data_IF_271090356965
#
_entry.id   IF_271090356965
#
_cell.length_a   1.000
_cell.length_b   1.000
_cell.length_c   1.000
_cell.angle_alpha   90.00
_cell.angle_beta   90.00
_cell.angle_gamma   90.00
#
_symmetry.space_group_name_H-M   'P 1'
#
loop_
_entity.id
_entity.type
_entity.pdbx_description
1 polymer ?
#
# COMPACT_ATOMS: atom_id res chain seq x y z
N UNK A 1 -35.05 -1.88 0.04
CA UNK A 1 -33.49 -1.70 -0.04
C UNK A 1 -33.13 -0.51 1.41
N UNK A 2 -33.07 -0.72 2.61
CA UNK A 2 -32.63 0.49 3.25
C UNK A 2 -31.75 1.08 3.24
N UNK A 3 -31.72 2.36 3.21
CA UNK A 3 -31.07 3.99 2.92
C UNK A 3 -29.29 3.52 3.28
N UNK A 4 -29.02 2.89 4.12
CA UNK A 4 -28.03 2.20 5.00
C UNK A 4 -27.22 1.55 3.64
N UNK A 5 -27.69 0.65 3.48
CA UNK A 5 -27.10 -0.29 2.36
C UNK A 5 -26.89 0.32 0.72
N UNK A 6 -27.51 1.28 0.36
CA UNK A 6 -26.89 2.02 -0.60
C UNK A 6 -25.66 3.35 -0.54
N UNK A 7 -25.67 4.01 1.22
CA UNK A 7 -24.50 4.45 1.37
C UNK A 7 -23.63 3.36 1.64
N UNK A 8 -23.25 2.05 2.16
CA UNK A 8 -22.62 1.10 2.22
C UNK A 8 -22.05 0.78 0.70
N UNK A 9 -23.05 0.21 -0.18
CA UNK A 9 -22.56 -0.12 -1.29
C UNK A 9 -21.76 1.73 -2.30
N UNK A 10 -21.95 2.64 -1.72
CA UNK A 10 -21.51 3.59 -2.54
C UNK A 10 -20.36 3.82 -2.06
N UNK A 11 -20.04 3.77 -0.55
CA UNK A 11 -18.63 4.19 -0.15
C UNK A 11 -17.78 2.60 -0.64
N UNK A 12 -17.80 1.49 -0.41
CA UNK A 12 -17.26 0.68 -1.46
C UNK A 12 -16.77 0.31 -2.72
N UNK A 13 -17.69 1.11 -3.49
CA UNK A 13 -17.69 1.23 -4.42
C UNK A 13 -16.56 2.69 -5.16
N UNK A 14 -16.47 3.61 -4.22
CA UNK A 14 -15.60 4.60 -4.25
C UNK A 14 -14.30 4.47 -3.79
N UNK A 15 -13.71 3.42 -2.76
CA UNK A 15 -12.62 2.70 -2.76
C UNK A 15 -12.31 1.88 -3.59
N UNK A 16 -12.59 1.48 -4.30
CA UNK A 16 -12.43 0.08 -5.04
C UNK A 16 -11.88 0.71 -6.56
N UNK A 17 -12.91 1.96 -6.72
CA UNK A 17 -12.41 2.74 -7.89
C UNK A 17 -11.29 3.80 -7.63
N UNK A 18 -10.85 4.37 -6.41
CA UNK A 18 -9.88 4.80 -5.58
C UNK A 18 -8.49 3.93 -5.85
N UNK A 19 -8.47 2.34 -5.39
CA UNK A 19 -7.26 1.45 -5.56
C UNK A 19 -7.26 1.36 -6.89
N UNK A 20 -7.87 1.37 -7.86
CA UNK A 20 -8.08 0.69 -8.77
C UNK A 20 -7.59 1.76 -9.96
N UNK A 21 -7.51 3.21 -9.56
CA UNK A 21 -7.07 4.73 -10.19
C UNK A 21 -5.47 4.94 -9.75
N UNK A 22 -5.21 4.37 -8.35
CA UNK A 22 -3.74 4.38 -7.96
C UNK A 22 -2.78 3.09 -8.59
N UNK A 23 -3.49 2.20 -8.91
CA UNK A 23 -2.77 1.26 -9.84
C UNK A 23 -2.56 1.38 -11.24
N UNK A 24 -3.22 2.46 -11.89
CA UNK A 24 -3.27 2.55 -13.46
C UNK A 24 -2.31 3.66 -13.41
N UNK A 25 -1.70 4.13 -12.37
CA UNK A 25 -0.69 5.56 -11.89
C UNK A 25 0.75 4.86 -12.72
N UNK A 26 0.92 3.67 -12.46
CA UNK A 26 3.03 3.11 -12.30
C UNK A 26 2.92 2.67 -14.19
N UNK A 27 3.19 3.72 -15.32
CA UNK A 27 3.93 3.47 -16.15
C UNK A 27 5.12 4.33 -16.23
N UNK A 28 6.29 3.76 -15.46
CA UNK A 28 7.66 4.61 -15.13
C UNK A 28 8.26 4.23 -16.66
N UNK A 29 8.83 5.32 -17.71
CA UNK A 29 9.38 5.12 -18.48
C UNK A 29 11.10 4.91 -18.07
N UNK A 30 11.41 3.93 -18.82
CA UNK A 30 12.32 2.79 -18.39
C UNK A 30 13.90 3.63 -18.34
N UNK A 31 14.12 4.82 -18.05
CA UNK A 31 15.35 5.52 -18.46
C UNK A 31 16.22 6.34 -17.41
N UNK A 32 16.59 5.34 -16.13
CA UNK A 32 16.97 6.17 -15.26
C UNK A 32 17.91 4.69 -14.13
N UNK A 33 18.87 4.36 -15.02
CA UNK A 33 20.19 3.90 -13.93
C UNK A 33 20.49 4.80 -12.63
N UNK A 34 20.70 4.11 -11.64
CA UNK A 34 20.92 4.57 -10.08
C UNK A 34 19.61 6.02 -9.84
N UNK A 35 18.16 5.74 -10.61
CA UNK A 35 17.36 6.86 -9.57
C UNK A 35 16.67 5.94 -8.57
N UNK A 36 16.00 6.84 -7.72
CA UNK A 36 15.20 5.86 -6.51
C UNK A 36 14.21 4.73 -7.22
N UNK A 37 13.86 4.05 -6.42
CA UNK A 37 13.06 2.58 -6.97
C UNK A 37 11.70 3.43 -6.72
N UNK A 38 11.54 4.14 -5.93
CA UNK A 38 10.67 4.38 -5.18
C UNK A 38 10.40 5.80 -5.22
N UNK A 39 10.35 6.68 -5.52
CA UNK A 39 10.22 8.35 -5.43
C UNK A 39 9.61 9.00 -4.95
N UNK A 40 9.66 9.48 -3.47
CA UNK A 40 8.68 10.25 -3.05
C UNK A 40 7.89 9.36 -1.80
N UNK A 41 8.09 8.07 -1.25
CA UNK A 41 8.22 7.23 -1.02
C UNK A 41 8.70 7.61 0.74
N UNK A 42 9.62 8.21 0.60
CA UNK A 42 10.30 8.43 2.46
C UNK A 42 9.62 9.40 3.09
N UNK A 43 9.04 11.06 2.02
CA UNK A 43 8.08 11.33 2.27
C UNK A 43 6.96 11.33 2.67
N UNK A 44 6.16 9.99 2.39
CA UNK A 44 4.76 9.18 2.51
C UNK A 44 4.71 8.08 3.61
N UNK A 45 5.50 8.05 4.11
CA UNK A 45 6.31 6.91 5.37
C UNK A 45 5.20 7.33 6.41
N UNK A 46 5.50 9.00 6.63
CA UNK A 46 5.07 9.48 7.71
C UNK A 46 3.07 9.38 8.37
N UNK A 47 2.79 9.42 7.05
CA UNK A 47 1.48 9.53 6.80
C UNK A 47 0.78 8.05 6.44
N UNK A 48 1.43 6.90 6.03
CA UNK A 48 0.77 5.73 5.53
C UNK A 48 -0.33 5.07 6.41
N UNK A 49 -1.34 4.90 5.91
CA UNK A 49 -2.30 4.52 6.84
C UNK A 49 -2.77 2.82 6.41
N UNK A 50 -2.26 2.48 5.31
CA UNK A 50 -2.60 0.72 4.74
C UNK A 50 -0.92 0.35 4.09
N UNK A 51 -0.46 -0.80 4.15
CA UNK A 51 -0.21 -1.40 3.46
C UNK A 51 -0.52 -3.09 3.05
N UNK A 52 -0.06 -3.01 1.71
CA UNK A 52 -0.64 -4.09 0.96
C UNK A 52 0.59 -5.18 -0.11
N UNK A 53 0.32 -6.28 0.57
CA UNK A 53 1.34 -7.29 0.11
C UNK A 53 0.81 -8.01 -0.74
N UNK A 54 0.39 -7.70 -2.35
CA UNK A 54 -0.20 -8.64 -3.30
C UNK A 54 1.32 -9.46 -3.85
N UNK A 55 0.75 -10.70 -4.56
CA UNK A 55 1.53 -11.96 -5.07
C UNK A 55 1.28 -11.84 -6.58
N UNK A 56 1.99 -12.30 -7.63
CA UNK A 56 1.61 -12.78 -9.22
C UNK A 56 -0.33 -12.90 -9.13
N UNK A 57 -0.64 -12.31 -9.84
CA UNK A 57 -2.11 -12.14 -10.33
C UNK A 57 -2.97 -11.63 -9.23
N UNK A 58 -2.41 -10.56 -8.38
CA UNK A 58 -2.87 -9.36 -7.62
C UNK A 58 -3.81 -10.30 -6.62
N UNK A 59 -3.27 -11.56 -5.96
CA UNK A 59 -3.80 -11.76 -5.03
C UNK A 59 -3.20 -11.51 -4.08
N UNK A 60 -4.26 -10.70 -2.24
CA UNK A 60 -3.77 -10.22 -2.03
C UNK A 60 -3.32 -11.45 -0.41
N UNK A 61 -2.14 -11.57 -0.44
CA UNK A 61 -1.48 -11.81 0.72
C UNK A 61 -1.12 -11.57 2.04
N UNK A 62 -1.56 -10.04 2.82
CA UNK A 62 -1.52 -9.67 3.79
C UNK A 62 -2.07 -7.88 3.03
N UNK A 63 -3.03 -7.47 4.12
CA UNK A 63 -3.05 -5.86 4.01
C UNK A 63 -2.85 -5.95 5.97
N UNK A 64 -1.89 -4.98 5.97
CA UNK A 64 -1.45 -4.43 7.38
C UNK A 64 -2.03 -2.57 7.32
N UNK A 65 -3.01 -2.59 8.59
CA UNK A 65 -3.67 -1.32 8.42
C UNK A 65 -3.32 -1.00 9.78
N UNK A 66 -3.74 0.44 9.65
CA UNK A 66 -3.19 1.32 11.27
C UNK A 66 -5.16 1.53 11.79
N UNK A 67 -4.92 1.15 13.11
CA UNK A 67 -6.36 1.23 13.74
C UNK A 67 -6.15 2.16 15.31
N UNK A 68 -7.38 1.85 15.74
CA UNK A 68 -6.77 2.87 17.19
C UNK A 68 -6.06 1.83 18.41
N UNK A 69 -5.53 0.81 17.81
CA UNK A 69 -5.04 -0.27 18.61
C UNK A 69 -4.01 -0.35 18.07
N UNK A 70 -3.38 0.39 17.03
CA UNK A 70 -2.23 0.22 16.47
C UNK A 70 -2.40 -0.69 14.87
N UNK A 71 -0.84 -1.16 15.01
CA UNK A 71 -0.72 -1.64 13.42
C UNK A 71 -1.32 -3.14 13.36
N UNK A 72 -2.26 -3.53 12.91
CA UNK A 72 -2.85 -5.06 12.81
C UNK A 72 -2.79 -5.92 11.47
N UNK A 73 -2.91 -6.76 10.87
CA UNK A 73 -3.28 -7.66 9.84
C UNK A 73 -4.68 -7.82 9.60
N UNK A 74 -5.15 -7.52 8.66
CA UNK A 74 -7.03 -7.19 8.46
C UNK A 74 -7.20 -8.60 8.19
N UNK A 75 -6.35 -9.18 7.80
CA UNK A 75 -6.68 -10.78 6.88
C UNK A 75 -6.98 -11.89 8.61
N UNK A 76 -6.19 -11.63 9.27
CA UNK A 76 -6.04 -12.16 10.49
C UNK A 76 -6.60 -11.55 11.67
N UNK A 77 -8.08 -10.94 10.98
CA UNK A 77 -8.42 -10.10 12.09
C UNK A 77 -7.82 -9.23 13.23
N UNK A 78 -7.10 -8.62 12.67
CA UNK A 78 -5.94 -6.94 13.19
C UNK A 78 -5.31 -7.52 14.09
N UNK A 79 -4.62 -8.98 13.93
CA UNK A 79 -3.58 -9.44 14.63
C UNK A 79 -2.67 -8.10 14.68
N UNK A 80 -2.00 -7.81 16.06
CA UNK A 80 -0.87 -6.97 16.28
C UNK A 80 0.41 -7.41 15.34
N UNK A 81 0.86 -5.69 14.55
CA UNK A 81 2.20 -6.08 13.76
C UNK A 81 3.35 -4.83 14.58
N UNK A 82 4.21 -4.99 14.83
CA UNK A 82 5.24 -4.24 15.34
C UNK A 82 5.60 -3.50 14.01
N UNK A 83 4.78 -2.27 14.02
CA UNK A 83 5.28 -1.56 12.23
C UNK A 83 6.73 -1.29 12.59
N UNK A 84 7.29 -0.63 14.03
CA UNK A 84 8.44 -0.21 14.07
C UNK A 84 9.90 -1.42 12.93
N UNK A 85 9.35 -2.55 13.04
CA UNK A 85 10.13 -3.67 12.63
C UNK A 85 10.05 -3.50 11.33
N UNK A 86 8.78 -2.96 10.86
CA UNK A 86 8.73 -3.22 9.22
C UNK A 86 9.42 -1.65 8.61
N UNK A 87 8.88 -0.42 9.70
CA UNK A 87 9.28 0.83 9.21
C UNK A 87 10.65 0.85 8.49
N UNK A 88 11.62 0.16 9.15
CA UNK A 88 13.17 0.59 8.59
C UNK A 88 13.46 -0.32 7.08
N UNK A 89 12.31 -1.26 7.21
CA UNK A 89 12.13 -1.69 6.03
C UNK A 89 11.82 -1.02 4.13
N UNK A 90 10.97 0.04 4.67
CA UNK A 90 10.16 0.68 3.95
C UNK A 90 11.02 1.77 3.90
N UNK A 91 12.03 2.69 4.65
CA UNK A 91 12.85 3.25 4.64
C UNK A 91 14.11 2.66 3.79
N UNK A 92 14.51 1.83 3.98
CA UNK A 92 15.88 0.98 2.97
C UNK A 92 14.59 1.00 1.51
N UNK A 93 13.60 1.24 1.20
CA UNK A 93 12.91 0.18 0.08
C UNK A 93 12.68 2.38 -0.86
N UNK A 94 12.36 2.89 -0.18
CA UNK A 94 12.42 4.11 -0.39
C UNK A 94 13.96 4.72 -0.67
N UNK A 95 14.97 4.67 -0.11
CA UNK A 95 16.19 4.49 -0.78
C UNK A 95 16.63 3.96 -1.45
N UNK A 96 16.61 2.73 -2.21
CA UNK A 96 16.99 1.98 -2.95
C UNK A 96 16.90 2.24 -4.29
N UNK A 97 18.31 2.64 -4.76
CA UNK A 97 18.01 2.75 -6.08
C UNK A 97 18.23 1.28 -6.88
N UNK A 98 17.89 1.84 -8.45
CA UNK A 98 18.00 0.72 -9.37
C UNK A 98 19.47 0.45 -10.19
N UNK A 99 19.87 -0.61 -9.58
CA UNK A 99 21.24 -1.11 -9.65
C UNK A 99 21.48 -1.55 -11.44
N UNK A 100 20.58 -2.25 -11.80
CA UNK A 100 20.43 -3.46 -12.95
C UNK A 100 19.37 -2.46 -14.42
N UNK A 101 19.54 -2.62 -14.84
CA UNK A 101 18.27 -2.84 -16.55
C UNK A 101 17.87 -4.10 -16.42
N UNK A 102 16.57 -4.36 -16.25
CA UNK A 102 15.94 -5.57 -16.79
C UNK A 102 15.30 -6.08 -17.86
#
# INVERSE_FOLDING_TARGET
MTRRSLIVLGVVGAVLVGVLLLTRLDFPSDDSLGALHAPGLADRLGVLESLRVTRAGNEVVATIERSDRGWGVAERGGHPVDFERFRGSLLALSEARRVERK
#
